data_IF_923385279335
#
_entry.id   IF_923385279335
#
_cell.length_a   1.000
_cell.length_b   1.000
_cell.length_c   1.000
_cell.angle_alpha   90.00
_cell.angle_beta   90.00
_cell.angle_gamma   90.00
#
_symmetry.space_group_name_H-M   'P 1'
#
loop_
_entity.id
_entity.type
_entity.pdbx_description
1 polymer ?
#
# COMPACT_ATOMS: atom_id res chain seq x y z
N UNK A 1 53.47 -12.82 -20.45
CA UNK A 1 51.87 -13.41 -20.70
C UNK A 1 51.39 -12.72 -19.48
N UNK A 2 50.91 -11.96 -19.96
CA UNK A 2 50.06 -10.91 -18.61
C UNK A 2 48.58 -11.35 -18.92
N UNK A 3 48.10 -12.30 -17.37
CA UNK A 3 46.89 -12.67 -17.33
C UNK A 3 45.98 -11.36 -16.79
N UNK A 4 45.36 -11.32 -18.30
CA UNK A 4 43.88 -10.15 -17.90
C UNK A 4 43.24 -11.09 -17.20
N UNK A 5 43.22 -10.56 -15.71
CA UNK A 5 41.87 -11.02 -14.48
C UNK A 5 40.63 -10.54 -15.63
N UNK A 6 39.49 -10.93 -15.82
CA UNK A 6 38.31 -10.09 -16.18
C UNK A 6 37.55 -10.95 -14.60
N UNK A 7 37.84 -9.41 -13.84
CA UNK A 7 36.71 -9.52 -12.75
C UNK A 7 34.95 -10.00 -13.25
N UNK A 8 34.26 -10.86 -13.70
CA UNK A 8 33.06 -11.19 -13.93
C UNK A 8 32.53 -10.34 -13.22
N UNK A 9 31.52 -9.27 -14.17
CA UNK A 9 30.96 -8.50 -12.82
C UNK A 9 29.56 -9.04 -12.20
N UNK A 10 29.47 -8.81 -10.88
CA UNK A 10 28.77 -9.43 -10.04
C UNK A 10 27.25 -9.26 -11.28
N UNK A 11 26.72 -10.15 -11.18
CA UNK A 11 25.50 -9.89 -11.79
C UNK A 11 24.55 -10.24 -10.65
N UNK A 12 23.84 -9.00 -10.58
CA UNK A 12 22.69 -8.95 -9.37
C UNK A 12 21.31 -10.26 -9.85
N UNK A 13 21.55 -11.38 -9.15
CA UNK A 13 20.75 -12.65 -9.65
C UNK A 13 19.69 -12.78 -7.98
N UNK A 14 18.60 -12.67 -8.11
CA UNK A 14 17.62 -12.91 -6.77
C UNK A 14 17.85 -14.39 -6.68
N UNK A 15 17.91 -14.72 -5.34
CA UNK A 15 17.11 -16.28 -5.38
C UNK A 15 16.10 -16.44 -5.91
N UNK A 16 15.77 -17.69 -5.66
CA UNK A 16 14.21 -18.22 -5.88
C UNK A 16 13.34 -18.21 -5.19
N UNK A 17 13.12 -17.84 -3.76
CA UNK A 17 12.84 -17.07 -3.03
C UNK A 17 12.23 -15.93 -3.03
N UNK A 18 13.52 -14.92 -3.30
CA UNK A 18 13.27 -13.65 -3.47
C UNK A 18 12.31 -13.53 -4.47
N UNK A 19 12.88 -14.17 -5.55
CA UNK A 19 11.80 -13.71 -7.16
C UNK A 19 10.34 -13.95 -6.90
N UNK A 20 10.26 -15.67 -6.37
CA UNK A 20 8.94 -16.29 -5.90
C UNK A 20 8.20 -14.99 -5.30
N UNK A 21 8.56 -14.58 -3.93
CA UNK A 21 7.90 -13.76 -3.67
C UNK A 21 7.95 -12.38 -4.48
N UNK A 22 8.58 -12.09 -5.45
CA UNK A 22 8.29 -10.82 -5.94
C UNK A 22 7.05 -10.73 -7.02
N UNK A 23 7.06 -11.95 -7.51
CA UNK A 23 5.90 -12.62 -8.50
C UNK A 23 5.03 -12.83 -7.97
N UNK A 24 4.81 -13.37 -6.64
CA UNK A 24 3.73 -13.19 -6.00
C UNK A 24 2.75 -11.81 -5.69
N UNK A 25 3.80 -10.97 -5.22
CA UNK A 25 3.31 -9.66 -4.87
C UNK A 25 2.91 -9.35 -5.90
N UNK A 26 3.03 -9.85 -6.98
CA UNK A 26 2.61 -8.61 -8.14
C UNK A 26 1.50 -9.77 -9.47
N UNK A 27 1.15 -10.98 -8.53
CA UNK A 27 -0.05 -11.52 -9.06
C UNK A 27 0.50 -12.52 -10.47
N UNK A 28 1.51 -12.82 -10.71
CA UNK A 28 2.34 -13.38 -11.11
C UNK A 28 2.18 -15.29 -11.14
N UNK A 29 1.90 -15.48 -10.48
CA UNK A 29 1.62 -16.67 -9.69
C UNK A 29 1.75 -17.82 -10.80
N UNK A 30 0.18 -17.39 -11.85
CA UNK A 30 0.24 -18.42 -13.29
C UNK A 30 1.93 -18.94 -13.70
N UNK A 31 2.36 -17.88 -13.95
CA UNK A 31 3.28 -17.98 -15.23
C UNK A 31 4.56 -17.35 -14.59
N UNK A 32 5.04 -17.18 -13.18
CA UNK A 32 6.07 -17.17 -12.41
C UNK A 32 7.62 -18.17 -12.69
N UNK A 33 6.85 -19.44 -13.37
CA UNK A 33 8.10 -20.20 -13.39
C UNK A 33 8.70 -19.92 -14.99
N UNK A 34 7.75 -19.69 -15.82
CA UNK A 34 8.10 -19.47 -17.24
C UNK A 34 8.82 -18.27 -17.53
N UNK A 35 8.60 -17.30 -16.58
CA UNK A 35 9.47 -16.04 -16.11
C UNK A 35 10.90 -16.35 -15.74
N UNK A 36 10.59 -17.31 -14.82
CA UNK A 36 11.78 -17.24 -14.08
C UNK A 36 13.08 -18.28 -15.23
N UNK A 37 12.28 -19.00 -15.67
CA UNK A 37 13.19 -20.04 -16.64
C UNK A 37 13.69 -19.01 -18.09
N UNK A 38 12.94 -18.06 -18.94
CA UNK A 38 13.21 -16.97 -19.37
C UNK A 38 14.22 -15.92 -18.69
N UNK A 39 14.34 -16.05 -17.57
CA UNK A 39 15.22 -15.25 -17.04
C UNK A 39 16.59 -15.78 -17.09
N UNK A 40 16.62 -17.31 -16.69
CA UNK A 40 17.85 -17.98 -17.10
C UNK A 40 18.51 -18.15 -18.12
N UNK A 41 17.83 -18.46 -19.11
CA UNK A 41 17.92 -18.51 -20.59
C UNK A 41 18.79 -17.41 -20.63
N UNK A 42 19.31 -16.36 -20.16
CA UNK A 42 19.15 -15.01 -20.62
C UNK A 42 20.62 -14.82 -19.96
N UNK A 43 20.87 -15.56 -18.95
CA UNK A 43 21.51 -15.92 -17.78
C UNK A 43 21.40 -14.02 -17.13
N UNK A 44 20.48 -13.94 -16.54
CA UNK A 44 19.81 -12.71 -16.08
C UNK A 44 20.65 -11.39 -16.61
N UNK A 45 21.15 -11.27 -18.01
CA UNK A 45 21.65 -10.42 -18.76
C UNK A 45 20.64 -9.61 -19.71
N UNK A 46 20.76 -8.29 -19.60
CA UNK A 46 20.42 -7.42 -20.28
C UNK A 46 20.31 -7.92 -22.32
N UNK A 47 19.58 -7.54 -23.13
CA UNK A 47 19.78 -7.92 -24.37
C UNK A 47 21.28 -7.83 -24.75
N UNK A 48 22.12 -6.19 -24.49
CA UNK A 48 23.13 -6.45 -25.06
C UNK A 48 24.18 -7.15 -24.09
N UNK A 49 23.93 -8.00 -22.95
CA UNK A 49 24.92 -8.55 -22.26
C UNK A 49 25.54 -8.15 -21.44
N UNK A 50 25.04 -6.73 -20.75
CA UNK A 50 25.06 -6.42 -19.49
C UNK A 50 24.45 -7.03 -18.40
N UNK A 51 25.12 -6.61 -17.21
CA UNK A 51 24.19 -7.09 -15.57
C UNK A 51 23.62 -5.56 -15.61
N UNK A 52 21.87 -6.33 -14.96
CA UNK A 52 21.19 -5.21 -14.77
C UNK A 52 21.59 -4.41 -13.20
N UNK A 53 21.44 -3.58 -13.10
CA UNK A 53 21.66 -3.07 -11.97
C UNK A 53 20.42 -2.78 -10.96
N UNK A 54 19.37 -3.58 -11.55
CA UNK A 54 18.41 -3.92 -10.60
C UNK A 54 17.35 -5.05 -11.39
N UNK A 55 17.39 -5.81 -10.94
CA UNK A 55 17.17 -7.54 -11.17
C UNK A 55 16.00 -7.51 -11.57
N UNK A 56 14.26 -6.43 -10.68
CA UNK A 56 13.22 -6.13 -10.45
C UNK A 56 13.04 -5.29 -11.88
N UNK A 57 13.42 -4.55 -12.43
CA UNK A 57 13.13 -3.84 -13.43
C UNK A 57 13.63 -4.66 -14.86
N UNK A 58 14.33 -5.38 -15.01
CA UNK A 58 14.60 -6.19 -15.96
C UNK A 58 13.66 -7.27 -16.09
N UNK A 59 13.23 -8.30 -14.85
CA UNK A 59 12.15 -8.89 -14.74
C UNK A 59 10.79 -8.31 -15.49
N UNK A 60 10.72 -7.01 -14.75
CA UNK A 60 9.32 -6.25 -15.26
C UNK A 60 9.35 -6.06 -16.70
N UNK A 61 10.61 -5.69 -17.56
CA UNK A 61 10.45 -5.86 -18.81
C UNK A 61 10.34 -7.18 -19.73
N UNK A 62 10.71 -8.06 -19.32
CA UNK A 62 10.21 -9.48 -19.70
C UNK A 62 9.24 -10.11 -19.51
N UNK A 63 8.48 -9.80 -17.89
CA UNK A 63 7.35 -10.29 -17.76
C UNK A 63 5.73 -9.82 -18.99
N UNK A 64 6.04 -8.61 -19.85
CA UNK A 64 4.83 -8.32 -20.87
C UNK A 64 5.40 -9.76 -21.73
N UNK A 65 6.48 -9.86 -22.32
CA UNK A 65 7.20 -11.17 -23.53
C UNK A 65 5.53 -12.09 -22.76
N UNK A 66 6.42 -12.81 -21.67
CA UNK A 66 5.84 -14.17 -21.44
C UNK A 66 4.21 -14.02 -20.96
N UNK A 67 3.64 -13.19 -19.92
CA UNK A 67 2.34 -13.10 -19.71
C UNK A 67 1.88 -12.81 -20.89
N UNK A 68 1.93 -12.29 -22.42
CA UNK A 68 1.30 -12.35 -23.45
C UNK A 68 1.06 -13.97 -23.86
N UNK A 69 1.91 -15.12 -23.58
CA UNK A 69 1.98 -16.42 -23.88
C UNK A 69 0.91 -17.24 -23.20
N UNK A 70 0.49 -16.46 -21.89
CA UNK A 70 -0.70 -16.74 -20.75
C UNK A 70 -1.74 -16.42 -21.61
N UNK A 71 -2.31 -15.05 -22.64
CA UNK A 71 -3.13 -14.55 -23.42
C UNK A 71 -3.97 -13.34 -22.16
N UNK A 72 -2.88 -13.33 -21.07
CA UNK A 72 -2.93 -12.14 -20.02
C UNK A 72 -2.71 -11.13 -20.69
N UNK A 73 -3.28 -9.84 -19.97
CA UNK A 73 -2.73 -8.80 -20.56
C UNK A 73 -2.74 -7.58 -19.82
N UNK A 74 -2.30 -6.32 -19.66
CA UNK A 74 -1.95 -5.17 -18.79
C UNK A 74 -2.87 -4.63 -17.67
N UNK A 75 -4.24 -4.91 -18.30
CA UNK A 75 -5.01 -4.75 -17.75
C UNK A 75 -5.84 -5.93 -16.74
N UNK A 76 -5.01 -7.20 -16.33
CA UNK A 76 -5.78 -8.51 -16.09
C UNK A 76 -4.43 -8.11 -14.84
N UNK A 77 -3.15 -7.79 -15.13
CA UNK A 77 -2.30 -7.57 -13.97
C UNK A 77 -2.78 -6.72 -13.11
N UNK A 78 -2.99 -5.57 -13.98
CA UNK A 78 -3.86 -4.28 -12.72
C UNK A 78 -5.31 -4.36 -12.01
N UNK A 79 -5.69 -5.94 -12.43
CA UNK A 79 -7.43 -6.17 -11.53
C UNK A 79 -6.62 -6.71 -10.37
N UNK A 80 -5.48 -7.89 -10.57
CA UNK A 80 -4.64 -8.81 -9.81
C UNK A 80 -3.87 -7.66 -8.25
N UNK A 81 -3.48 -6.93 -8.93
CA UNK A 81 -2.44 -5.89 -8.27
C UNK A 81 -2.90 -5.29 -7.51
N UNK A 82 -4.82 -4.45 -7.93
CA UNK A 82 -5.06 -4.25 -6.94
C UNK A 82 -6.24 -4.72 -5.93
N UNK A 83 -6.24 -5.53 -6.22
CA UNK A 83 -7.01 -6.31 -4.74
C UNK A 83 -5.94 -6.80 -3.96
N UNK A 84 -4.78 -7.42 -4.64
CA UNK A 84 -3.35 -7.88 -3.60
C UNK A 84 -2.66 -6.84 -2.92
N UNK A 85 -2.37 -5.82 -3.68
CA UNK A 85 -1.31 -4.72 -2.94
C UNK A 85 -1.20 -4.61 -1.40
N UNK A 86 -2.69 -4.05 -0.66
CA UNK A 86 -3.34 -3.99 1.02
C UNK A 86 -2.99 -5.66 1.58
N UNK A 87 -1.93 -5.88 0.96
CA UNK A 87 -1.99 -7.28 2.48
C UNK A 87 -1.03 -6.24 3.38
N UNK A 88 -2.04 -6.15 4.67
CA UNK A 88 -1.32 -5.67 6.11
C UNK A 88 -1.00 -7.29 6.12
N UNK A 89 0.60 -7.25 5.97
CA UNK A 89 1.35 -8.18 6.70
C UNK A 89 1.69 -7.77 7.97
N UNK A 90 0.83 -7.92 8.81
CA UNK A 90 0.91 -7.95 10.13
C UNK A 90 -0.16 -9.09 10.69
N UNK A 91 -0.06 -10.69 10.78
CA UNK A 91 -1.04 -11.49 11.27
C UNK A 91 -0.47 -11.62 12.79
N UNK A 92 0.34 -10.02 13.55
CA UNK A 92 0.24 -10.39 15.09
C UNK A 92 -0.68 -9.48 15.56
N UNK A 93 -1.48 -10.66 16.18
CA UNK A 93 -2.81 -10.14 17.05
C UNK A 93 -2.37 -8.84 17.69
N UNK A 94 -3.04 -7.81 17.79
CA UNK A 94 -3.15 -7.01 19.16
C UNK A 94 -3.21 -7.40 20.58
N UNK A 95 -2.17 -7.42 21.58
CA UNK A 95 -2.32 -7.37 22.71
C UNK A 95 -4.00 -7.28 23.55
N UNK A 96 -4.17 -8.15 24.11
CA UNK A 96 -5.69 -7.90 24.73
C UNK A 96 -5.23 -7.15 26.06
N UNK A 97 -5.04 -5.35 25.35
CA UNK A 97 -4.89 -4.98 26.98
C UNK A 97 -6.50 -4.07 27.55
N UNK A 98 -7.60 -4.57 26.74
CA UNK A 98 -8.97 -3.91 26.88
C UNK A 98 -8.91 -2.30 26.30
N UNK A 99 -7.58 -2.31 25.82
CA UNK A 99 -7.81 -0.68 24.60
C UNK A 99 -7.76 -0.64 23.49
N UNK A 100 -8.56 -1.81 22.87
CA UNK A 100 -8.54 -2.05 21.23
C UNK A 100 -9.85 -1.11 20.78
N UNK A 101 -9.76 -0.61 19.78
CA UNK A 101 -10.86 0.41 18.94
C UNK A 101 -10.72 -0.17 17.54
N UNK A 102 -12.32 0.10 16.90
CA UNK A 102 -12.35 0.50 15.72
C UNK A 102 -12.51 1.04 15.28
N UNK A 103 -12.00 2.23 14.21
CA UNK A 103 -12.36 3.05 13.49
C UNK A 103 -12.90 2.77 11.57
N UNK A 104 -13.71 3.47 11.44
CA UNK A 104 -14.34 4.05 10.10
C UNK A 104 -13.68 5.34 9.72
N UNK A 105 -13.14 5.91 8.51
CA UNK A 105 -12.72 6.58 8.05
C UNK A 105 -12.93 7.38 6.85
N UNK A 106 -13.57 8.00 6.51
CA UNK A 106 -13.63 8.68 4.61
C UNK A 106 -13.67 10.70 4.97
N UNK A 107 -13.28 10.23 3.62
CA UNK A 107 -13.14 12.00 3.41
C UNK A 107 -12.81 12.20 1.75
N UNK A 108 -14.20 13.59 1.30
CA UNK A 108 -14.12 13.76 -0.03
C UNK A 108 -13.68 15.38 0.16
N UNK A 109 -13.42 15.85 -1.24
CA UNK A 109 -13.52 16.93 -2.12
C UNK A 109 -14.49 16.96 -3.23
N UNK A 110 -15.18 18.65 -3.13
CA UNK A 110 -15.14 18.65 -4.23
C UNK A 110 -14.12 19.79 -5.44
N UNK A 111 -13.75 18.63 -6.12
CA UNK A 111 -12.59 19.35 -6.95
C UNK A 111 -12.87 20.06 -7.82
N UNK A 112 -14.22 20.63 -8.52
CA UNK A 112 -14.94 21.30 -9.28
C UNK A 112 -14.86 22.38 -8.83
N UNK A 113 -15.63 22.58 -7.70
CA UNK A 113 -15.81 24.10 -6.95
C UNK A 113 -14.61 24.77 -6.78
N UNK A 114 -15.08 25.86 -7.13
CA UNK A 114 -13.69 27.40 -6.89
C UNK A 114 -13.43 27.21 -5.47
N UNK A 115 -13.89 26.62 -4.17
CA UNK A 115 -13.70 26.98 -3.19
C UNK A 115 -12.84 25.41 -2.94
N UNK A 116 -13.08 24.24 -3.68
CA UNK A 116 -12.89 23.29 -3.37
C UNK A 116 -12.79 23.09 -2.25
N UNK A 117 -14.52 22.69 -1.77
CA UNK A 117 -14.87 22.61 0.06
C UNK A 117 -14.38 21.00 -0.32
N UNK A 118 -14.14 20.32 1.20
CA UNK A 118 -14.08 19.02 1.83
C UNK A 118 -14.38 18.70 3.11
N UNK A 119 -14.99 17.23 3.05
CA UNK A 119 -15.23 16.98 4.39
C UNK A 119 -14.19 16.42 4.79
N UNK A 120 -14.40 15.50 5.60
CA UNK A 120 -13.60 14.63 6.62
C UNK A 120 -14.29 13.82 7.69
N UNK A 121 -14.74 12.45 8.08
CA UNK A 121 -15.27 11.99 8.90
C UNK A 121 -14.58 10.69 9.19
N UNK A 122 -15.12 10.53 10.90
CA UNK A 122 -14.59 9.36 11.29
C UNK A 122 -15.36 9.05 12.71
N UNK A 123 -15.88 7.42 12.53
CA UNK A 123 -16.78 6.82 13.73
C UNK A 123 -15.94 5.93 14.27
N UNK A 124 -15.32 5.87 15.42
CA UNK A 124 -14.93 4.72 16.20
C UNK A 124 -15.37 3.79 17.23
N UNK A 125 -15.45 2.78 17.39
CA UNK A 125 -16.07 1.76 18.01
C UNK A 125 -15.83 1.35 18.90
N UNK A 126 -16.24 0.99 20.10
CA UNK A 126 -15.28 0.08 21.27
C UNK A 126 -16.33 -1.20 21.46
N UNK A 127 -15.80 -2.45 21.39
CA UNK A 127 -16.72 -3.16 21.57
C UNK A 127 -18.31 -3.23 21.28
N UNK A 128 -18.17 -3.36 19.78
CA UNK A 128 -18.88 -3.09 18.92
C UNK A 128 -20.06 -1.88 18.62
N UNK A 129 -19.81 -1.09 20.07
CA UNK A 129 -20.27 0.22 20.33
C UNK A 129 -20.31 1.65 19.78
N UNK A 130 -20.34 2.65 19.32
CA UNK A 130 -19.61 3.83 19.01
C UNK A 130 -19.63 4.75 20.15
N UNK A 131 -18.06 4.70 20.04
CA UNK A 131 -17.53 5.26 20.92
C UNK A 131 -17.21 7.10 20.86
N UNK A 132 -17.32 7.42 19.92
CA UNK A 132 -16.83 8.44 19.12
C UNK A 132 -16.90 8.62 17.86
N UNK A 133 -17.52 9.90 17.22
CA UNK A 133 -17.85 10.47 15.58
C UNK A 133 -17.48 11.70 15.31
N UNK A 134 -17.31 12.28 14.52
CA UNK A 134 -16.44 13.76 14.44
C UNK A 134 -16.71 13.82 12.76
N UNK A 135 -16.98 14.65 11.96
CA UNK A 135 -16.97 15.26 10.82
C UNK A 135 -16.14 16.58 11.16
N UNK A 136 -15.35 16.86 9.99
CA UNK A 136 -14.97 18.69 9.91
C UNK A 136 -14.75 18.54 8.48
N UNK A 137 -14.96 19.86 8.50
CA UNK A 137 -14.70 20.55 6.68
C UNK A 137 -14.25 21.90 6.63
N UNK A 138 -13.59 21.75 5.61
CA UNK A 138 -12.12 22.57 5.08
C UNK A 138 -12.77 22.93 3.14
N UNK A 139 -12.25 24.17 3.37
CA UNK A 139 -11.76 24.93 2.23
C UNK A 139 -10.31 24.97 1.50
N UNK A 140 -10.48 24.84 0.20
CA UNK A 140 -9.01 24.89 -0.53
C UNK A 140 -8.66 23.44 -0.50
N UNK A 141 -9.32 22.68 -0.07
CA UNK A 141 -8.53 20.98 0.11
C UNK A 141 -8.12 20.04 -1.18
N UNK A 142 -8.34 19.05 -0.60
CA UNK A 142 -8.34 17.77 -1.95
C UNK A 142 -8.95 15.89 -1.28
N UNK A 143 -9.58 15.25 -1.98
CA UNK A 143 -10.06 13.94 -1.35
C UNK A 143 -8.60 13.61 -0.58
N UNK A 144 -7.20 12.98 -1.23
CA UNK A 144 -6.64 13.22 -0.34
C UNK A 144 -6.31 13.36 0.79
N UNK A 145 -5.86 14.76 0.88
CA UNK A 145 -5.83 15.61 2.34
C UNK A 145 -7.13 15.41 2.89
N UNK A 146 -8.31 15.15 2.63
CA UNK A 146 -9.53 14.72 3.46
C UNK A 146 -9.69 13.69 4.18
N UNK A 147 -9.17 12.49 3.40
CA UNK A 147 -8.81 11.56 3.85
C UNK A 147 -7.86 11.46 4.76
N UNK A 148 -6.76 11.62 4.41
CA UNK A 148 -5.50 11.58 5.71
C UNK A 148 -6.15 12.44 6.76
N UNK A 149 -6.90 13.59 6.97
CA UNK A 149 -7.21 14.08 8.14
C UNK A 149 -8.64 12.92 9.19
N UNK A 150 -9.17 12.44 8.19
CA UNK A 150 -10.03 11.70 9.27
C UNK A 150 -9.14 10.06 9.77
N UNK A 151 -8.20 9.85 8.99
CA UNK A 151 -7.13 8.67 9.80
C UNK A 151 -6.65 9.45 11.28
N UNK A 152 -6.00 10.32 10.86
CA UNK A 152 -5.09 11.37 11.63
C UNK A 152 -6.07 12.10 12.78
N UNK A 153 -7.40 12.04 12.57
CA UNK A 153 -8.21 12.92 13.53
C UNK A 153 -9.03 11.58 14.27
N UNK A 154 -8.95 10.34 14.00
CA UNK A 154 -9.79 9.06 14.35
C UNK A 154 -8.38 8.38 15.54
N UNK A 155 -7.37 8.16 15.07
CA UNK A 155 -6.23 8.14 15.81
C UNK A 155 -5.90 8.90 17.32
N UNK A 156 -6.01 10.57 16.54
CA UNK A 156 -5.80 11.49 17.87
C UNK A 156 -7.13 11.46 18.92
N UNK A 157 -7.95 10.99 18.20
CA UNK A 157 -9.56 10.76 19.22
C UNK A 157 -9.29 9.66 20.22
N UNK A 158 -8.86 8.34 20.01
CA UNK A 158 -8.07 7.28 20.79
C UNK A 158 -7.44 7.28 21.91
N UNK A 159 -7.48 6.88 23.07
CA UNK A 159 -6.75 7.10 24.64
C UNK A 159 -5.42 6.38 24.40
N UNK A 160 -4.20 6.94 24.97
CA UNK A 160 -3.33 6.87 24.97
C UNK A 160 -3.17 5.17 25.52
N UNK A 161 -2.05 4.11 24.57
CA UNK A 161 -1.34 2.78 24.26
C UNK A 161 -2.86 2.61 23.84
N UNK A 162 -3.91 2.87 23.01
CA UNK A 162 -5.00 2.47 22.28
C UNK A 162 -3.92 1.49 20.92
N UNK A 163 -4.66 0.33 20.83
CA UNK A 163 -4.54 -0.28 19.55
C UNK A 163 -6.29 -0.18 18.69
N UNK A 164 -5.70 -0.03 17.49
CA UNK A 164 -6.76 0.58 16.64
C UNK A 164 -6.82 0.03 14.91
N UNK A 165 -7.50 -0.15 14.61
CA UNK A 165 -7.81 -0.80 13.55
C UNK A 165 -9.20 -0.37 12.40
N UNK A 166 -7.95 0.64 11.90
CA UNK A 166 -8.65 1.48 10.88
C UNK A 166 -8.86 0.56 9.34
N UNK A 167 -10.81 1.10 9.22
CA UNK A 167 -11.13 0.90 7.70
C UNK A 167 -10.78 2.27 7.24
N UNK A 168 -10.53 2.00 5.96
CA UNK A 168 -10.58 3.27 4.75
C UNK A 168 -10.92 2.60 3.75
N UNK A 169 -11.79 2.95 2.42
CA UNK A 169 -11.37 2.91 1.15
C UNK A 169 -10.18 3.68 0.73
N UNK A 170 -9.18 4.36 0.93
CA UNK A 170 -8.27 5.47 0.27
C UNK A 170 -7.48 4.21 0.87
N UNK A 171 -6.95 4.00 -0.26
CA UNK A 171 -5.27 3.15 -0.85
C UNK A 171 -4.38 3.57 -0.62
N UNK A 172 -4.76 5.09 -1.29
CA UNK A 172 -3.20 5.91 -1.06
C UNK A 172 -2.59 6.32 0.60
N UNK A 173 -4.20 6.49 1.48
CA UNK A 173 -3.77 6.73 2.62
C UNK A 173 -3.10 5.91 3.46
N UNK A 174 -3.42 4.52 2.98
CA UNK A 174 -3.13 3.43 3.21
C UNK A 174 -1.12 3.21 2.76
N UNK A 175 -0.45 3.36 1.36
CA UNK A 175 0.25 3.17 1.39
C UNK A 175 1.40 4.26 1.93
N UNK A 176 0.85 5.63 2.30
CA UNK A 176 1.88 6.62 3.18
C UNK A 176 1.66 6.45 3.82
N UNK A 177 0.99 6.05 4.86
CA UNK A 177 0.68 6.12 6.56
C UNK A 177 1.70 4.48 6.72
N UNK A 178 1.80 3.27 6.49
CA UNK A 178 2.07 2.23 6.27
C UNK A 178 3.34 2.11 5.97
N UNK A 179 4.34 3.08 5.89
CA UNK A 179 5.57 3.34 5.71
C UNK A 179 5.97 3.04 3.96
N UNK A 180 4.84 2.16 3.66
CA UNK A 180 5.22 1.80 2.33
C UNK A 180 5.70 2.36 1.14
N UNK A 181 5.45 4.21 1.03
CA UNK A 181 5.50 4.78 0.43
C UNK A 181 5.93 6.13 0.86
N UNK A 182 6.77 6.88 0.32
CA UNK A 182 7.41 7.63 0.57
C UNK A 182 6.59 8.99 0.27
N UNK A 183 5.64 10.10 0.80
CA UNK A 183 4.79 11.31 0.55
C UNK A 183 5.18 12.26 -0.15
N UNK A 184 5.11 12.26 -1.03
CA UNK A 184 5.65 13.62 -2.01
C UNK A 184 4.35 14.67 -2.18
N UNK A 185 2.85 14.11 -1.90
CA UNK A 185 1.60 15.52 -1.48
C UNK A 185 1.61 14.80 0.18
N UNK A 186 1.31 16.61 0.65
CA UNK A 186 0.32 16.32 2.25
C UNK A 186 1.89 15.64 2.99
N UNK A 187 3.11 16.39 2.96
CA UNK A 187 3.81 16.58 3.66
C UNK A 187 3.38 16.65 5.34
N UNK A 188 3.21 17.47 5.27
CA UNK A 188 2.47 18.20 6.52
C UNK A 188 1.26 17.36 7.47
N UNK A 189 0.65 16.63 6.77
CA UNK A 189 -0.57 15.65 7.20
C UNK A 189 0.35 14.53 7.82
N UNK A 190 1.43 14.04 7.23
CA UNK A 190 2.43 13.09 7.31
C UNK A 190 3.15 13.24 8.62
N UNK A 191 3.57 14.35 9.11
CA UNK A 191 4.45 14.76 10.37
C UNK A 191 3.35 14.93 11.34
N UNK A 192 2.38 15.25 10.88
CA UNK A 192 1.60 15.16 12.09
C UNK A 192 0.91 13.94 12.43
N UNK A 193 0.55 12.33 11.78
CA UNK A 193 0.68 11.58 11.56
C UNK A 193 1.17 10.78 12.55
N UNK A 194 2.47 11.24 12.58
CA UNK A 194 3.42 10.64 13.26
C UNK A 194 3.54 11.38 14.43
N UNK A 195 3.12 12.15 14.96
CA UNK A 195 3.19 12.68 16.18
C UNK A 195 2.05 12.41 16.70
N UNK A 196 0.81 11.93 16.25
CA UNK A 196 -0.80 11.57 16.48
C UNK A 196 -0.38 10.03 16.90
N UNK A 197 0.21 9.31 15.85
CA UNK A 197 0.73 7.57 16.20
C UNK A 197 1.46 7.43 17.37
N UNK A 198 2.43 8.13 18.03
CA UNK A 198 3.48 8.28 18.90
C UNK A 198 2.38 7.74 20.36
N UNK A 199 1.59 8.66 20.84
CA UNK A 199 0.40 8.16 21.88
C UNK A 199 -0.25 6.81 22.20
N UNK A 200 -0.52 6.25 20.79
CA UNK A 200 -1.26 4.87 20.55
C UNK A 200 -0.11 3.49 20.60
N UNK A 201 -0.89 2.53 20.79
CA UNK A 201 -0.16 1.42 21.57
C UNK A 201 0.21 0.39 19.56
N UNK A 202 -0.52 1.14 18.47
CA UNK A 202 -0.43 -0.08 17.03
C UNK A 202 -1.81 0.81 16.26
N UNK A 203 -1.11 1.06 15.15
CA UNK A 203 -2.48 1.53 14.16
C UNK A 203 -2.15 -0.19 13.17
N UNK A 204 -3.78 -0.38 12.50
CA UNK A 204 -3.36 -1.59 11.64
C UNK A 204 -4.83 -1.19 10.62
N UNK A 205 -4.22 -0.95 9.55
CA UNK A 205 -5.36 -0.63 8.55
C UNK A 205 -5.79 -1.91 7.85
N UNK A 206 -6.63 -1.44 7.33
CA UNK A 206 -8.01 -2.39 6.41
C UNK A 206 -8.53 -1.50 5.64
N UNK A 207 -8.07 -2.14 4.10
CA UNK A 207 -8.95 -1.78 3.00
C UNK A 207 -10.09 -1.97 2.79
N UNK A 208 -11.29 -1.06 2.84
CA UNK A 208 -12.93 -1.20 2.41
C UNK A 208 -13.25 -0.97 1.16
N UNK A 209 -13.49 -1.25 0.21
CA UNK A 209 -14.53 -1.34 -0.94
C UNK A 209 -15.48 -0.04 -0.66
N UNK A 210 -15.01 1.31 -1.19
CA UNK A 210 -16.41 2.51 -1.02
C UNK A 210 -17.58 2.05 -1.84
N UNK A 211 -18.53 2.26 -1.40
CA UNK A 211 -19.36 2.18 -1.14
C UNK A 211 -20.48 1.10 -1.78
N UNK A 212 -19.90 -0.02 -1.09
CA UNK A 212 -20.48 -1.66 -1.20
C UNK A 212 -21.48 -1.69 0.24
N UNK A 213 -21.96 -1.18 0.48
CA UNK A 213 -23.15 -1.05 1.54
C UNK A 213 -22.51 -1.38 3.14
N UNK A 214 -21.28 -1.12 3.49
CA UNK A 214 -20.62 -1.25 4.91
C UNK A 214 -21.56 0.13 5.59
N UNK A 215 -21.77 -0.48 6.68
CA UNK A 215 -22.71 1.22 6.97
C UNK A 215 -22.47 2.13 7.90
N UNK A 216 -20.81 1.60 8.06
CA UNK A 216 -20.39 2.82 8.82
C UNK A 216 -19.32 3.97 8.10
N UNK A 217 -19.21 2.78 6.51
CA UNK A 217 -18.36 3.85 5.33
C UNK A 217 -19.53 4.85 4.95
N UNK A 218 -20.92 4.64 4.86
CA UNK A 218 -21.45 5.48 3.96
C UNK A 218 -22.35 6.61 5.17
N UNK A 219 -21.79 6.74 6.43
CA UNK A 219 -22.63 7.79 7.85
C UNK A 219 -21.29 9.00 7.05
#
# INVERSE_FOLDING_TARGET
MNKINYKQPSVCVPTREEFDAYAKGRGWDDWSNELWAEMEKTHWLKNNGESPKDWKAMVNSRNAIVMKRFGKTKSDIKKGTREKTIINEIDEEFPDNGLHYVAYTDGSCDNLSKERAGGSAYIILKDGEIAKMKNHGQLNTSNNRMELLAIISAVNACPDGAFIDIYTDSQYCILVLSKSYKPKKNPDLYELYKKCVAHVGGVRFHWVKGHDGNTYNEL
#
